data_IF_619239108094
#
_entry.id   IF_619239108094
#
_cell.length_a   1.000
_cell.length_b   1.000
_cell.length_c   1.000
_cell.angle_alpha   90.00
_cell.angle_beta   90.00
_cell.angle_gamma   90.00
#
_symmetry.space_group_name_H-M   'P 1'
#
loop_
_entity.id
_entity.type
_entity.pdbx_description
1 polymer ?
#
# COMPACT_ATOMS: atom_id res chain seq x y z
N UNK A 1 27.69 -18.94 2.36
CA UNK A 1 28.06 -17.75 3.31
C UNK A 1 26.77 -18.07 4.36
N UNK A 2 27.24 -17.55 5.49
CA UNK A 2 26.41 -17.76 6.45
C UNK A 2 25.59 -16.43 6.70
N UNK A 3 24.37 -16.89 6.15
CA UNK A 3 23.11 -16.11 6.56
C UNK A 3 22.95 -15.59 8.02
N UNK A 4 23.61 -14.83 8.54
CA UNK A 4 23.35 -14.36 10.22
C UNK A 4 21.67 -13.74 9.87
N UNK A 5 20.31 -14.27 11.24
CA UNK A 5 19.00 -14.03 11.03
C UNK A 5 19.19 -12.79 11.51
N UNK A 6 18.35 -12.12 10.54
CA UNK A 6 18.26 -10.82 10.87
C UNK A 6 18.17 -10.70 12.95
N UNK A 7 18.55 -9.37 13.34
CA UNK A 7 18.34 -9.50 14.69
C UNK A 7 16.95 -8.78 15.22
N UNK A 8 16.43 -8.46 16.27
CA UNK A 8 15.16 -7.81 17.04
C UNK A 8 15.89 -5.93 16.80
N UNK A 9 17.04 -5.72 17.05
CA UNK A 9 17.34 -4.25 17.24
C UNK A 9 17.57 -3.95 15.53
N UNK A 10 18.04 -5.21 14.83
CA UNK A 10 18.09 -4.34 13.42
C UNK A 10 16.93 -4.11 12.71
N UNK A 11 15.66 -5.54 13.30
CA UNK A 11 14.43 -4.78 12.56
C UNK A 11 13.62 -3.73 13.30
N UNK A 12 13.71 -3.49 14.37
CA UNK A 12 13.42 -1.93 15.36
C UNK A 12 13.87 -0.82 14.11
N UNK A 13 15.50 -1.27 14.17
CA UNK A 13 16.38 -0.07 13.39
C UNK A 13 15.83 0.35 12.01
N UNK A 14 15.98 -0.23 11.07
CA UNK A 14 14.85 -0.51 9.77
C UNK A 14 13.43 0.34 9.97
N UNK A 15 12.85 -0.14 11.01
CA UNK A 15 11.47 -0.02 11.19
C UNK A 15 11.73 1.74 11.66
N UNK A 16 12.43 2.51 12.57
CA UNK A 16 12.65 3.57 12.48
C UNK A 16 13.33 4.43 11.11
N UNK A 17 13.70 4.01 10.57
CA UNK A 17 14.09 4.70 9.28
C UNK A 17 13.09 4.73 8.32
N UNK A 18 12.41 3.50 7.92
CA UNK A 18 10.80 3.12 7.52
C UNK A 18 9.79 4.49 8.00
N UNK A 19 9.71 4.90 9.29
CA UNK A 19 8.86 5.88 9.62
C UNK A 19 9.39 6.99 9.91
N UNK A 20 10.40 7.24 9.82
CA UNK A 20 11.10 8.91 9.43
C UNK A 20 10.75 9.60 8.56
N UNK A 21 11.25 8.29 7.56
CA UNK A 21 10.80 8.51 5.81
C UNK A 21 9.77 8.57 5.93
N UNK A 22 8.72 7.91 5.98
CA UNK A 22 7.44 8.05 5.73
C UNK A 22 6.85 9.31 6.59
N UNK A 23 7.09 9.70 7.20
CA UNK A 23 6.53 11.40 8.35
C UNK A 23 6.96 12.58 7.52
N UNK A 24 8.90 12.26 6.81
CA UNK A 24 9.38 13.15 6.12
C UNK A 24 8.07 13.42 4.95
N UNK A 25 8.20 12.54 4.21
CA UNK A 25 7.17 12.62 3.37
C UNK A 25 5.46 13.65 3.36
N UNK A 26 5.13 12.66 4.66
CA UNK A 26 3.80 13.38 4.96
C UNK A 26 4.31 14.84 5.01
N UNK A 27 4.83 15.01 6.03
CA UNK A 27 5.03 16.79 6.26
C UNK A 27 5.41 17.51 4.72
N UNK A 28 5.67 17.44 3.88
CA UNK A 28 6.20 17.37 2.23
C UNK A 28 4.62 17.73 1.79
N UNK A 29 3.68 16.81 1.81
CA UNK A 29 2.22 16.80 1.66
C UNK A 29 1.29 17.83 2.34
N UNK A 30 1.96 17.70 3.48
CA UNK A 30 1.37 19.07 4.56
C UNK A 30 1.53 20.55 4.04
N UNK A 31 2.84 20.66 3.77
CA UNK A 31 3.27 22.15 3.62
C UNK A 31 2.53 22.93 2.13
N UNK A 32 2.10 21.77 0.86
CA UNK A 32 1.73 22.23 -0.04
C UNK A 32 0.40 21.54 -0.41
N UNK A 33 -0.24 20.99 0.53
CA UNK A 33 -1.90 20.90 0.51
C UNK A 33 -2.64 22.17 0.24
N UNK A 34 -3.56 21.79 -0.70
CA UNK A 34 -4.54 23.28 -1.38
C UNK A 34 -3.49 24.09 -1.79
N UNK A 35 -2.32 24.18 -2.76
CA UNK A 35 -1.28 24.96 -3.10
C UNK A 35 -0.30 24.45 -4.33
N UNK A 36 -0.95 22.80 -4.61
CA UNK A 36 -0.40 22.72 -6.00
C UNK A 36 -0.40 23.01 -7.07
N UNK A 37 1.35 23.48 -7.56
CA UNK A 37 0.96 24.50 -9.25
C UNK A 37 1.81 23.01 -10.02
N UNK A 38 1.70 23.04 -11.08
CA UNK A 38 2.35 22.12 -11.85
C UNK A 38 2.19 20.56 -11.81
N UNK A 39 1.10 20.54 -11.86
CA UNK A 39 0.08 19.30 -12.21
C UNK A 39 0.79 18.67 -13.63
N UNK A 40 1.04 17.39 -13.90
CA UNK A 40 1.19 16.93 -14.83
C UNK A 40 0.75 15.83 -15.01
N UNK A 41 0.14 15.13 -16.14
CA UNK A 41 -0.47 13.94 -16.53
C UNK A 41 0.99 13.57 -17.00
N UNK A 42 0.74 11.59 -16.42
CA UNK A 42 2.12 10.75 -16.27
C UNK A 42 1.67 9.98 -17.86
N UNK A 43 0.87 8.79 -17.85
CA UNK A 43 0.35 7.90 -18.89
C UNK A 43 -0.68 8.44 -19.37
N UNK A 44 -1.44 9.21 -18.91
CA UNK A 44 -3.02 9.48 -18.98
C UNK A 44 -3.58 10.44 -18.31
N UNK A 45 -4.43 11.01 -18.97
CA UNK A 45 -5.44 12.39 -18.28
C UNK A 45 -5.79 12.07 -16.85
N UNK A 46 -5.86 11.32 -16.52
CA UNK A 46 -6.60 10.60 -15.07
C UNK A 46 -5.18 10.11 -14.17
N UNK A 47 -3.67 10.15 -15.37
CA UNK A 47 -2.76 9.66 -14.04
C UNK A 47 -1.79 10.78 -13.75
N UNK A 48 -1.66 11.67 -12.95
CA UNK A 48 -1.81 12.83 -12.57
C UNK A 48 -0.13 12.51 -11.56
N UNK A 49 0.88 13.47 -11.78
CA UNK A 49 2.07 14.15 -10.70
C UNK A 49 1.80 15.28 -10.30
N UNK A 50 2.70 15.55 -9.59
CA UNK A 50 2.59 16.75 -8.37
C UNK A 50 4.13 17.03 -8.58
N UNK A 51 4.86 18.54 -8.64
CA UNK A 51 6.33 18.50 -8.36
C UNK A 51 6.59 18.28 -6.51
N UNK A 52 5.20 17.69 -6.04
CA UNK A 52 5.49 17.35 -4.29
C UNK A 52 5.55 15.77 -4.49
N UNK A 53 4.86 15.63 -5.39
CA UNK A 53 5.39 13.36 -5.34
C UNK A 53 7.41 13.44 -5.77
N UNK A 54 7.76 14.12 -6.43
CA UNK A 54 9.41 14.06 -6.60
C UNK A 54 10.19 14.81 -5.67
N UNK A 55 9.42 15.66 -4.84
CA UNK A 55 10.02 16.37 -2.97
C UNK A 55 9.96 15.30 -2.39
N UNK A 56 8.64 14.63 -2.25
CA UNK A 56 8.49 13.64 -1.21
C UNK A 56 9.14 12.67 -1.43
N UNK A 57 9.65 12.25 -2.72
CA UNK A 57 10.56 10.98 -2.81
C UNK A 57 12.14 11.27 -2.70
N UNK A 58 12.47 12.39 -2.82
CA UNK A 58 13.42 12.91 -2.50
C UNK A 58 13.93 12.75 -0.59
N UNK A 59 13.20 13.29 -0.35
CA UNK A 59 13.20 13.41 1.36
C UNK A 59 13.20 12.24 2.28
N UNK A 60 12.53 10.50 1.65
CA UNK A 60 12.67 9.34 1.71
C UNK A 60 13.49 9.18 1.47
N UNK A 61 14.27 9.00 0.27
CA UNK A 61 15.56 8.54 -0.61
C UNK A 61 16.60 9.23 0.68
N UNK A 62 17.10 10.78 0.94
CA UNK A 62 17.74 10.90 2.09
C UNK A 62 17.56 10.02 3.70
N UNK A 63 16.52 10.22 3.91
CA UNK A 63 16.50 9.62 5.26
C UNK A 63 16.68 8.15 5.22
N UNK A 64 16.63 7.07 4.32
CA UNK A 64 17.16 6.08 3.87
C UNK A 64 18.37 6.00 3.52
N UNK A 65 19.18 6.86 3.21
CA UNK A 65 20.82 6.88 2.97
C UNK A 65 21.47 7.61 4.02
N UNK A 66 20.90 8.13 4.81
CA UNK A 66 21.57 8.07 6.08
C UNK A 66 21.99 7.17 6.82
N UNK A 67 20.96 6.47 6.93
CA UNK A 67 21.17 4.94 7.74
C UNK A 67 21.97 3.74 6.62
N UNK A 68 21.35 3.79 5.43
CA UNK A 68 21.91 2.92 4.82
C UNK A 68 22.08 2.93 2.97
N UNK A 69 23.13 3.67 2.91
CA UNK A 69 23.40 4.88 1.74
C UNK A 69 23.81 2.99 0.77
N UNK A 70 24.25 2.18 1.22
CA UNK A 70 24.26 1.39 0.35
C UNK A 70 23.04 0.38 -0.44
N UNK A 71 22.05 0.49 0.25
CA UNK A 71 20.37 -0.43 0.09
C UNK A 71 20.36 0.57 -1.43
N UNK A 72 19.45 -0.33 -2.15
CA UNK A 72 18.81 -0.33 -3.21
C UNK A 72 17.49 0.39 -2.97
N UNK A 73 17.00 1.73 -3.63
CA UNK A 73 15.72 1.87 -3.19
C UNK A 73 14.98 2.15 -4.76
N UNK A 74 13.51 1.41 -4.60
CA UNK A 74 12.23 1.40 -5.99
C UNK A 74 11.42 2.41 -5.74
N UNK A 75 11.95 3.30 -6.50
CA UNK A 75 10.63 4.86 -5.56
C UNK A 75 9.51 4.63 -7.53
N UNK A 76 8.20 5.21 -7.06
CA UNK A 76 7.49 5.64 -8.36
C UNK A 76 8.30 6.60 -8.85
N UNK A 77 8.58 7.61 -8.84
CA UNK A 77 8.88 8.41 -9.51
C UNK A 77 10.77 8.34 -9.94
N UNK A 78 11.39 8.06 -9.35
CA UNK A 78 12.92 8.13 -10.03
C UNK A 78 13.00 6.48 -10.21
N UNK A 79 12.47 5.80 -10.16
CA UNK A 79 12.83 4.38 -10.39
C UNK A 79 13.61 3.63 -9.39
N UNK A 80 14.35 2.40 -10.03
CA UNK A 80 14.95 1.81 -9.10
C UNK A 80 16.89 2.75 -9.49
N UNK A 81 17.49 2.81 -8.34
CA UNK A 81 18.74 3.21 -7.57
C UNK A 81 19.08 3.04 -6.67
N UNK A 82 20.75 2.57 -6.75
CA UNK A 82 21.65 1.70 -5.87
C UNK A 82 21.96 0.27 -7.04
N UNK A 83 22.46 -0.76 -6.63
CA UNK A 83 23.04 -2.04 -6.90
C UNK A 83 22.25 -2.90 -6.76
N UNK A 84 21.50 -3.73 -7.51
CA UNK A 84 20.74 -4.57 -6.63
C UNK A 84 21.10 -5.74 -5.56
N UNK A 85 21.42 -5.48 -4.43
CA UNK A 85 21.49 -6.73 -2.94
C UNK A 85 20.20 -6.88 -2.76
N UNK A 86 20.74 -7.35 -1.64
CA UNK A 86 19.80 -8.08 -0.62
C UNK A 86 18.93 -7.38 0.10
N UNK A 87 18.92 -6.13 0.35
CA UNK A 87 18.30 -5.28 0.93
C UNK A 87 17.57 -3.98 -0.11
N UNK A 88 16.45 -3.62 -0.58
CA UNK A 88 15.77 -2.89 -1.49
C UNK A 88 14.75 -2.44 -0.50
N UNK A 89 14.52 -1.09 -0.65
CA UNK A 89 13.69 -0.44 -0.42
C UNK A 89 12.87 0.21 -1.21
N UNK A 90 11.14 0.19 -1.08
CA UNK A 90 10.27 -0.06 -2.39
C UNK A 90 9.48 1.20 -1.66
N UNK A 91 9.45 2.49 -2.38
CA UNK A 91 8.80 3.49 -1.83
C UNK A 91 7.55 4.28 -2.99
N UNK A 92 6.28 4.60 -2.60
CA UNK A 92 5.44 5.32 -2.92
C UNK A 92 5.45 6.65 -1.82
N UNK A 93 5.55 7.87 -3.06
CA UNK A 93 5.90 8.87 -1.72
C UNK A 93 4.51 9.76 -1.83
N UNK A 94 3.64 9.51 -2.78
CA UNK A 94 2.07 10.10 -2.60
C UNK A 94 1.27 9.14 -2.88
N UNK A 95 1.44 8.24 -2.58
CA UNK A 95 -0.17 6.99 -2.88
C UNK A 95 -1.38 7.53 -2.58
N UNK A 96 -2.35 8.05 -3.72
CA UNK A 96 -4.04 8.72 -4.06
C UNK A 96 -3.18 10.07 -4.71
N UNK A 97 -2.33 10.53 -5.20
CA UNK A 97 -1.90 11.36 -6.30
C UNK A 97 -2.78 12.47 -6.90
N UNK A 98 -3.56 11.92 -7.35
CA UNK A 98 -5.16 12.27 -8.03
C UNK A 98 -6.00 13.14 -6.88
N UNK A 99 -6.52 12.41 -5.50
CA UNK A 99 -6.92 12.97 -4.45
C UNK A 99 -6.24 14.15 -4.07
N UNK A 100 -4.58 14.12 -4.19
CA UNK A 100 -4.07 15.23 -3.68
C UNK A 100 -4.26 16.25 -4.36
N UNK A 101 -3.75 16.17 -5.72
CA UNK A 101 -4.08 17.53 -6.78
C UNK A 101 -5.71 18.09 -6.31
N UNK A 102 -6.44 17.11 -6.37
CA UNK A 102 -7.79 17.69 -5.79
C UNK A 102 -8.48 18.09 -4.06
N UNK A 103 -7.38 18.25 -3.46
CA UNK A 103 -7.88 18.12 -2.07
C UNK A 103 -8.68 17.44 -1.56
N UNK A 104 -8.52 16.19 -2.15
CA UNK A 104 -9.35 15.06 -1.06
C UNK A 104 -8.39 14.60 -0.49
N UNK A 105 -9.30 14.06 1.09
CA UNK A 105 -8.18 13.95 1.95
C UNK A 105 -7.99 12.49 2.14
N UNK A 106 -7.50 11.82 0.71
CA UNK A 106 -7.34 10.65 0.93
C UNK A 106 -6.15 9.65 0.39
N UNK A 107 -4.45 10.29 0.66
CA UNK A 107 -3.48 9.98 0.29
C UNK A 107 -2.83 9.75 1.44
N UNK A 108 -1.44 9.23 1.13
CA UNK A 108 -0.49 8.45 2.18
C UNK A 108 0.99 8.55 1.80
N UNK A 109 1.78 8.26 2.44
CA UNK A 109 2.79 8.13 1.67
C UNK A 109 3.43 6.12 2.57
N UNK A 110 3.69 5.49 1.29
CA UNK A 110 4.11 4.22 2.14
C UNK A 110 5.67 3.96 1.65
N UNK A 111 6.23 3.19 2.77
CA UNK A 111 7.79 2.67 2.80
C UNK A 111 7.94 1.61 3.26
N UNK A 112 8.22 0.58 2.40
CA UNK A 112 9.12 -0.62 3.16
C UNK A 112 10.18 -1.21 2.67
N UNK A 113 10.87 -2.11 3.55
CA UNK A 113 12.03 -2.84 3.09
C UNK A 113 12.10 -3.92 2.87
N UNK A 114 12.44 -5.08 1.79
CA UNK A 114 12.65 -6.43 1.37
C UNK A 114 14.05 -6.73 1.77
N UNK A 115 14.14 -8.09 2.26
CA UNK A 115 15.14 -8.68 2.25
C UNK A 115 15.12 -9.63 1.37
N UNK A 116 16.02 -10.09 0.65
CA UNK A 116 16.16 -11.26 -0.37
C UNK A 116 14.33 -10.95 -1.29
N UNK A 117 14.19 -10.32 -1.29
CA UNK A 117 12.55 -9.83 -2.24
C UNK A 117 11.59 -10.40 -0.99
N UNK A 118 11.59 -10.67 0.12
CA UNK A 118 10.89 -10.74 1.54
C UNK A 118 10.52 -9.53 2.15
N UNK A 119 9.30 -9.10 2.19
CA UNK A 119 9.01 -7.96 2.93
C UNK A 119 8.96 -7.97 4.52
N UNK A 120 10.16 -6.79 4.87
CA UNK A 120 10.40 -7.48 6.20
C UNK A 120 10.03 -6.17 7.52
N UNK A 121 10.01 -4.98 6.71
CA UNK A 121 9.09 -3.71 7.25
C UNK A 121 8.26 -2.82 6.52
N UNK A 122 7.47 -2.50 7.44
CA UNK A 122 6.02 -1.58 6.18
C UNK A 122 6.00 -0.44 7.04
N UNK A 123 5.93 0.97 6.97
CA UNK A 123 5.31 2.21 6.72
C UNK A 123 4.32 2.51 6.18
N UNK A 124 3.21 3.04 6.55
CA UNK A 124 2.88 3.64 5.98
C UNK A 124 1.52 5.02 6.58
N UNK A 125 2.03 6.43 6.36
CA UNK A 125 1.71 7.63 6.69
C UNK A 125 0.62 8.31 6.28
N UNK A 126 -0.92 8.16 6.63
CA UNK A 126 -1.80 9.13 6.23
C UNK A 126 -1.40 10.87 6.77
N UNK A 127 -1.02 12.18 6.74
CA UNK A 127 -0.75 12.73 7.39
C UNK A 127 -2.25 13.72 7.37
N UNK A 128 -2.98 13.12 6.59
CA UNK A 128 -4.40 14.51 6.80
C UNK A 128 -4.95 13.80 7.80
N UNK A 129 -5.06 12.40 8.91
CA UNK A 129 -5.47 11.73 9.95
C UNK A 129 -4.33 11.47 11.21
N UNK A 130 -3.54 11.87 10.53
CA UNK A 130 -2.12 11.57 12.03
C UNK A 130 -2.32 9.78 11.97
N UNK A 131 -2.46 9.21 11.24
CA UNK A 131 -1.96 8.14 11.07
C UNK A 131 -1.05 7.42 10.51
N UNK A 132 -0.44 6.56 11.53
CA UNK A 132 0.66 5.51 11.34
C UNK A 132 0.46 4.00 11.22
N UNK A 133 0.32 3.80 10.23
CA UNK A 133 0.49 2.33 10.09
C UNK A 133 1.97 1.64 10.29
N UNK A 134 2.43 0.94 10.39
CA UNK A 134 3.59 -0.03 10.45
C UNK A 134 2.95 -1.65 10.91
N UNK A 135 4.50 -2.41 10.29
CA UNK A 135 4.41 -3.42 10.64
C UNK A 135 5.99 -4.38 10.66
N UNK A 136 6.39 -5.29 11.53
CA UNK A 136 7.66 -5.82 11.10
C UNK A 136 7.30 -7.27 10.95
N UNK A 137 7.81 -7.95 9.95
CA UNK A 137 7.69 -9.51 9.54
C UNK A 137 7.77 -10.39 11.19
N UNK A 138 6.59 -10.70 11.11
CA UNK A 138 6.28 -11.61 12.72
C UNK A 138 6.42 -10.80 13.95
N UNK A 139 6.33 -9.70 13.76
CA UNK A 139 6.43 -8.46 14.67
C UNK A 139 5.03 -7.82 14.94
N UNK A 140 3.64 -8.20 14.41
CA UNK A 140 2.50 -7.94 14.46
C UNK A 140 2.10 -6.63 13.74
N UNK A 141 1.26 -5.97 13.16
CA UNK A 141 1.09 -4.45 12.93
C UNK A 141 0.45 -3.72 14.02
N UNK A 142 0.57 -2.35 13.82
CA UNK A 142 0.44 -1.13 14.90
C UNK A 142 -0.60 -0.22 14.43
N UNK A 143 -1.49 0.60 14.52
CA UNK A 143 -2.05 2.04 14.29
C UNK A 143 -1.49 3.30 15.62
N UNK A 144 -0.50 4.03 14.72
CA UNK A 144 0.01 4.85 16.46
C UNK A 144 0.62 3.87 17.20
N UNK A 145 1.35 2.72 17.09
CA UNK A 145 1.91 2.14 18.61
C UNK A 145 0.79 1.10 18.73
N UNK A 146 -1.03 1.54 18.80
CA UNK A 146 -1.81 0.44 19.76
C UNK A 146 -1.41 -1.01 18.24
N UNK A 147 -1.80 -2.06 18.79
CA UNK A 147 -1.69 -2.84 18.05
C UNK A 147 -3.05 -3.01 16.65
N UNK A 148 -2.80 -3.82 15.91
CA UNK A 148 -4.14 -3.49 14.31
C UNK A 148 -4.41 -4.92 14.81
N UNK A 149 -5.53 -5.65 14.02
CA UNK A 149 -6.76 -7.03 13.62
C UNK A 149 -7.43 -6.71 12.91
N UNK A 150 -7.01 -7.38 11.92
CA UNK A 150 -8.80 -7.79 10.84
C UNK A 150 -9.79 -7.88 11.75
N UNK A 151 -10.89 -7.33 10.55
CA UNK A 151 -12.30 -7.66 11.01
C UNK A 151 -12.37 -9.08 11.37
N UNK A 152 -13.83 -9.32 11.98
CA UNK A 152 -14.03 -10.81 12.24
C UNK A 152 -15.63 -11.36 11.25
N UNK A 153 -15.33 -10.01 10.54
CA UNK A 153 -16.86 -10.34 9.49
C UNK A 153 -16.30 -11.79 8.99
N UNK A 154 -17.75 -13.22 8.44
CA UNK A 154 -17.39 -14.20 7.68
C UNK A 154 -17.54 -14.57 7.10
N UNK A 155 -18.69 -14.02 5.96
CA UNK A 155 -18.92 -14.10 4.90
C UNK A 155 -19.33 -12.81 4.33
N UNK A 156 -19.46 -12.21 2.82
CA UNK A 156 -20.69 -11.40 1.93
C UNK A 156 -21.41 -11.58 2.47
N UNK A 157 -22.49 -12.34 2.88
CA UNK A 157 -23.77 -12.25 3.20
C UNK A 157 -23.94 -11.48 4.65
N UNK A 158 -22.76 -11.47 4.71
CA UNK A 158 -23.15 -10.24 6.53
C UNK A 158 -22.60 -9.09 6.22
N UNK A 159 -22.53 -7.89 7.09
CA UNK A 159 -22.41 -6.63 6.72
C UNK A 159 -21.16 -6.47 6.62
N UNK A 160 -20.38 -7.21 5.14
CA UNK A 160 -19.65 -6.85 4.77
C UNK A 160 -19.28 -5.29 4.02
N UNK A 161 -18.36 -4.91 4.06
CA UNK A 161 -17.58 -2.96 3.52
C UNK A 161 -16.12 -3.55 2.51
N UNK A 162 -16.02 -3.48 1.39
CA UNK A 162 -15.60 -3.59 0.30
C UNK A 162 -14.71 -2.69 0.08
N UNK A 163 -13.70 -2.86 -0.67
CA UNK A 163 -13.26 -1.67 -1.54
C UNK A 163 -12.23 -1.97 -2.91
N UNK A 164 -12.27 -1.12 -3.72
CA UNK A 164 -11.37 -1.45 -5.34
C UNK A 164 -11.09 -0.30 -5.58
N UNK A 165 -10.02 -0.38 -6.75
CA UNK A 165 -9.18 0.82 -7.72
C UNK A 165 -9.77 0.27 -9.08
N UNK A 166 -9.31 1.28 -9.92
CA UNK A 166 -9.18 1.08 -11.03
C UNK A 166 -8.31 1.99 -11.46
N UNK A 167 -7.34 1.25 -12.03
CA UNK A 167 -6.43 1.68 -13.08
C UNK A 167 -7.15 2.59 -14.20
N UNK A 168 -5.83 3.33 -14.55
CA UNK A 168 -6.00 4.54 -15.45
C UNK A 168 -5.89 5.13 -16.75
N UNK A 169 -6.13 3.55 -17.46
CA UNK A 169 -6.19 3.14 -18.26
C UNK A 169 -7.75 2.60 -18.92
N UNK A 170 -7.66 1.62 -20.13
CA UNK A 170 -8.94 1.12 -20.96
C UNK A 170 -8.83 -0.20 -19.87
N UNK A 171 -8.10 -1.01 -19.05
CA UNK A 171 -8.39 -1.78 -18.41
C UNK A 171 -8.94 -2.08 -17.48
N UNK A 172 -9.02 -1.23 -16.83
CA UNK A 172 -10.45 -0.88 -15.91
C UNK A 172 -11.70 -1.28 -16.43
N UNK A 173 -11.94 -1.68 -17.44
CA UNK A 173 -13.25 -2.50 -18.10
C UNK A 173 -13.69 -3.52 -17.20
N UNK A 174 -12.32 -4.38 -17.18
CA UNK A 174 -12.27 -5.74 -16.63
C UNK A 174 -13.06 -5.60 -15.32
N UNK A 175 -12.71 -4.61 -14.18
CA UNK A 175 -12.68 -4.24 -12.80
C UNK A 175 -14.34 -4.02 -12.97
N UNK A 176 -14.98 -3.17 -14.04
CA UNK A 176 -16.59 -3.12 -14.10
C UNK A 176 -17.28 -4.33 -13.76
N UNK A 177 -16.97 -5.95 -14.54
CA UNK A 177 -17.66 -6.55 -14.10
C UNK A 177 -17.84 -6.95 -12.37
N UNK A 178 -16.31 -6.92 -12.35
CA UNK A 178 -16.42 -7.27 -10.75
C UNK A 178 -17.12 -6.44 -9.94
N UNK A 179 -17.25 -5.38 -10.01
CA UNK A 179 -18.30 -4.07 -9.18
C UNK A 179 -19.32 -5.00 -9.66
N UNK A 180 -19.99 -5.22 -10.66
CA UNK A 180 -21.41 -5.43 -10.94
C UNK A 180 -21.76 -6.70 -10.15
N UNK A 181 -20.81 -7.36 -10.14
CA UNK A 181 -20.62 -8.97 -9.21
C UNK A 181 -21.28 -8.56 -7.87
N UNK A 182 -20.67 -7.64 -7.31
CA UNK A 182 -20.38 -7.27 -5.71
C UNK A 182 -21.62 -6.47 -5.51
N UNK A 183 -22.10 -5.27 -6.37
CA UNK A 183 -23.36 -4.79 -6.19
C UNK A 183 -24.37 -5.37 -6.22
N UNK A 184 -24.78 -6.45 -7.03
CA UNK A 184 -25.69 -7.41 -7.32
C UNK A 184 -25.77 -8.66 -5.85
N UNK A 185 -25.06 -8.69 -5.23
CA UNK A 185 -25.11 -9.24 -3.66
C UNK A 185 -25.22 -8.34 -2.81
N UNK A 186 -25.90 -6.65 -3.25
CA UNK A 186 -25.50 -5.57 -2.25
C UNK A 186 -24.84 -5.33 -1.25
N UNK A 187 -23.41 -5.84 -1.54
CA UNK A 187 -22.17 -5.38 -0.45
C UNK A 187 -22.05 -4.26 -0.50
N UNK A 188 -21.76 -3.68 0.18
CA UNK A 188 -21.27 -1.99 0.20
C UNK A 188 -19.85 -1.73 -0.48
N UNK A 189 -19.69 -0.99 -1.15
CA UNK A 189 -18.41 -0.78 -2.00
C UNK A 189 -18.03 0.63 -1.57
N UNK A 190 -16.39 0.83 -1.83
CA UNK A 190 -15.63 1.63 -1.64
C UNK A 190 -15.00 2.36 -3.10
N UNK A 191 -14.85 3.18 -3.15
CA UNK A 191 -13.47 3.61 -4.37
C UNK A 191 -12.25 4.32 -3.73
N UNK A 192 -11.67 4.49 -2.71
CA UNK A 192 -11.04 5.68 -2.08
C UNK A 192 -9.91 6.16 -3.23
N UNK A 193 -9.16 5.39 -3.42
CA UNK A 193 -8.00 6.15 -4.63
C UNK A 193 -6.69 6.13 -4.31
N UNK A 194 -6.16 5.34 -2.61
CA UNK A 194 -5.29 5.25 -2.24
C UNK A 194 -5.06 3.77 -1.67
N UNK A 195 -3.75 2.84 -2.72
CA UNK A 195 -4.14 1.38 -2.24
C UNK A 195 -3.39 1.16 -0.93
N UNK A 196 -2.74 1.54 -0.77
CA UNK A 196 -1.72 1.63 0.37
C UNK A 196 -2.86 1.90 1.66
N UNK A 197 -3.65 3.01 1.79
CA UNK A 197 -4.48 3.14 2.58
C UNK A 197 -5.61 1.96 2.81
N UNK A 198 -6.54 1.52 0.98
CA UNK A 198 -6.83 0.34 1.54
C UNK A 198 -6.50 -0.33 1.70
N UNK A 199 -5.30 -1.38 2.04
CA UNK A 199 -4.56 -2.49 2.86
C UNK A 199 -4.78 -2.03 4.39
N UNK A 200 -4.66 -0.72 4.47
CA UNK A 200 -4.56 -0.46 6.36
C UNK A 200 -5.91 -0.35 6.20
N UNK A 201 -7.03 0.14 6.06
CA UNK A 201 -7.90 -0.39 6.25
C UNK A 201 -8.42 -1.24 6.38
N UNK A 202 -8.29 -2.30 5.53
CA UNK A 202 -8.28 -3.55 5.88
C UNK A 202 -8.19 -4.59 7.28
N UNK A 203 -6.30 -4.16 7.15
CA UNK A 203 -5.81 -4.03 8.18
C UNK A 203 -6.43 -3.60 10.03
N UNK A 204 -7.04 -2.91 9.78
CA UNK A 204 -7.48 -2.12 11.03
C UNK A 204 -8.82 -2.30 11.44
N UNK A 205 -9.68 -3.22 10.04
CA UNK A 205 -11.05 -3.89 10.88
C UNK A 205 -11.97 -2.82 10.13
N UNK A 206 -11.35 -1.53 9.21
CA UNK A 206 -12.65 -0.66 9.31
C UNK A 206 -13.37 -1.47 7.76
N UNK A 207 -12.10 -1.72 6.85
CA UNK A 207 -13.22 -2.94 5.76
C UNK A 207 -12.76 -4.26 5.92
N UNK A 208 -13.56 -4.59 5.22
CA UNK A 208 -13.31 -6.39 5.34
C UNK A 208 -12.13 -7.23 4.37
N UNK A 209 -12.34 -6.80 2.92
CA UNK A 209 -11.59 -7.08 1.47
C UNK A 209 -11.48 -5.56 0.84
N UNK A 210 -10.62 -5.37 0.05
CA UNK A 210 -9.78 -4.83 -0.94
C UNK A 210 -9.37 -5.50 -2.27
N UNK A 211 -9.61 -5.22 -3.53
CA UNK A 211 -8.97 -5.97 -4.61
C UNK A 211 -8.67 -4.66 -5.49
N UNK A 212 -7.71 -4.93 -6.35
CA UNK A 212 -7.13 -3.91 -7.41
C UNK A 212 -6.24 -4.06 -8.27
N UNK A 213 -6.44 -3.91 -10.12
CA UNK A 213 -6.17 -4.47 -10.85
C UNK A 213 -4.64 -3.52 -11.37
N UNK A 214 -3.63 -4.01 -11.97
CA UNK A 214 -2.86 -2.73 -12.00
C UNK A 214 -1.78 -1.85 -11.22
N UNK A 215 -2.10 -2.59 -9.77
CA UNK A 215 -0.88 -1.60 -9.06
C UNK A 215 0.50 -2.54 -9.20
N UNK A 216 0.93 -1.31 -8.71
CA UNK A 216 2.76 -1.37 -8.59
C UNK A 216 3.56 -2.16 -7.61
N UNK A 217 4.34 -2.30 -7.40
CA UNK A 217 5.16 -3.06 -6.15
C UNK A 217 5.47 -1.52 -5.11
N UNK A 218 5.11 -0.35 -5.28
CA UNK A 218 5.29 0.65 -3.90
C UNK A 218 3.88 0.64 -3.52
N UNK A 219 2.79 1.06 -4.44
CA UNK A 219 1.55 0.89 -4.01
C UNK A 219 0.84 -0.20 -2.74
N UNK A 220 1.99 -1.67 -2.77
CA UNK A 220 1.18 -2.28 -1.99
C UNK A 220 1.82 -2.86 -1.08
N UNK A 221 3.57 -3.17 -1.33
CA UNK A 221 4.36 -3.31 -0.04
C UNK A 221 4.13 -3.42 0.94
N UNK A 222 4.45 -1.97 1.38
CA UNK A 222 4.31 -1.72 2.90
C UNK A 222 2.77 -2.33 3.76
N UNK A 223 1.67 -1.89 2.42
CA UNK A 223 0.31 -1.99 3.17
C UNK A 223 -0.13 -3.57 3.21
N UNK A 224 0.96 -4.28 2.28
CA UNK A 224 0.28 -5.74 2.07
C UNK A 224 0.88 -6.71 3.30
N UNK A 225 2.30 -6.24 3.96
CA UNK A 225 2.67 -6.77 4.60
C UNK A 225 2.17 -6.65 6.37
N UNK A 226 1.65 -5.13 6.28
CA UNK A 226 0.79 -4.70 7.71
C UNK A 226 -0.55 -5.38 7.76
N UNK A 227 -1.34 -5.40 6.75
CA UNK A 227 -2.29 -6.42 6.59
C UNK A 227 -2.19 -7.86 7.21
N UNK A 228 -1.13 -8.62 6.57
CA UNK A 228 -0.45 -9.83 7.21
C UNK A 228 -0.23 -10.15 8.48
N UNK A 229 0.34 -8.90 8.66
CA UNK A 229 0.99 -8.87 10.15
C UNK A 229 -0.73 -8.47 11.18
N UNK A 230 -1.36 -8.02 10.61
CA UNK A 230 -2.77 -7.97 11.39
C UNK A 230 -3.73 -9.38 11.20
N UNK A 231 -2.97 -10.35 10.53
CA UNK A 231 -3.74 -11.67 10.54
C UNK A 231 -5.03 -11.46 9.21
N UNK A 232 -4.89 -10.75 8.34
CA UNK A 232 -5.24 -10.62 7.05
C UNK A 232 -4.68 -11.66 6.15
N UNK A 233 -5.29 -11.84 4.61
CA UNK A 233 -4.45 -12.05 3.89
C UNK A 233 -4.64 -11.84 2.43
N UNK A 234 -3.10 -11.92 2.04
CA UNK A 234 -3.08 -11.15 0.66
C UNK A 234 -2.81 -12.39 -0.23
N UNK A 235 -3.56 -12.11 -1.65
CA UNK A 235 -3.09 -13.03 -2.49
C UNK A 235 -2.94 -12.29 -4.12
N UNK A 236 -2.66 -12.96 -5.16
CA UNK A 236 -3.02 -12.62 -6.54
C UNK A 236 -4.70 -13.33 -6.97
N UNK A 237 -5.04 -13.21 -8.00
CA UNK A 237 -6.16 -13.47 -8.56
C UNK A 237 -6.09 -15.00 -8.34
N UNK A 238 -4.91 -15.64 -8.39
CA UNK A 238 -4.71 -17.22 -8.72
C UNK A 238 -4.73 -17.60 -7.03
N UNK A 239 -5.03 -16.77 -6.35
CA UNK A 239 -4.51 -17.23 -5.07
C UNK A 239 -3.13 -17.50 -4.54
N UNK A 240 -2.47 -17.83 -5.13
CA UNK A 240 -0.70 -17.30 -5.18
C UNK A 240 -0.66 -16.24 -3.83
N UNK A 241 -0.15 -16.77 -2.70
CA UNK A 241 0.76 -15.90 -1.81
C UNK A 241 1.34 -14.46 -2.18
N UNK A 242 1.21 -13.33 -2.91
CA UNK A 242 1.90 -12.65 -3.06
C UNK A 242 1.30 -11.02 -3.54
N UNK A 243 1.91 -10.20 -3.08
CA UNK A 243 1.11 -8.82 -3.87
C UNK A 243 1.47 -8.75 -4.91
N UNK A 244 2.63 -9.03 -5.42
CA UNK A 244 2.93 -8.61 -6.42
C UNK A 244 2.73 -9.24 -8.19
N UNK A 245 1.04 -9.01 -8.10
CA UNK A 245 0.58 -10.06 -9.63
C UNK A 245 -0.13 -9.05 -10.26
N UNK A 246 -0.86 -9.07 -11.32
CA UNK A 246 -1.55 -8.11 -12.33
C UNK A 246 -2.92 -8.28 -11.48
N UNK A 247 -3.38 -8.75 -10.27
CA UNK A 247 -4.23 -8.22 -9.33
C UNK A 247 -4.06 -8.71 -7.87
N UNK A 248 -4.30 -7.49 -7.05
CA UNK A 248 -4.21 -8.09 -5.63
C UNK A 248 -5.01 -8.41 -5.10
N UNK A 249 -5.46 -9.25 -4.01
CA UNK A 249 -6.66 -9.46 -3.22
C UNK A 249 -6.31 -9.81 -1.89
N UNK A 250 -6.89 -8.81 -1.23
CA UNK A 250 -6.69 -8.52 0.12
C UNK A 250 -7.82 -8.52 0.96
N UNK A 251 -7.72 -9.45 1.91
CA UNK A 251 -9.14 -9.29 3.11
C UNK A 251 -8.60 -9.62 4.67
N UNK A 252 -9.72 -10.01 5.75
CA UNK A 252 -9.56 -10.42 6.28
C UNK A 252 -9.25 -11.53 6.98
N UNK A 253 -9.27 -12.42 6.10
CA UNK A 253 -8.87 -13.82 5.98
C UNK A 253 -9.88 -14.41 5.66
N UNK A 254 -10.87 -14.50 6.31
CA UNK A 254 -12.41 -15.28 6.59
C UNK A 254 -12.99 -15.34 4.95
N UNK A 255 -13.19 -14.02 4.65
CA UNK A 255 -13.95 -13.49 3.26
C UNK A 255 -12.97 -14.16 1.96
N UNK A 256 -11.74 -14.32 2.12
CA UNK A 256 -10.84 -14.52 1.19
C UNK A 256 -11.08 -15.47 -0.06
N UNK A 257 -11.71 -16.86 -0.01
CA UNK A 257 -11.80 -17.80 -0.70
C UNK A 257 -13.10 -17.69 -1.89
N UNK A 258 -14.17 -16.57 -1.15
CA UNK A 258 -15.19 -16.02 -1.19
C UNK A 258 -15.27 -14.79 -2.30
N UNK A 259 -13.85 -14.29 -1.79
CA UNK A 259 -13.78 -12.72 -2.77
C UNK A 259 -13.11 -13.08 -3.68
N UNK A 260 -11.92 -14.45 -4.03
CA UNK A 260 -11.74 -14.98 -4.90
C UNK A 260 -12.84 -15.49 -5.95
N UNK A 261 -13.47 -16.36 -5.46
CA UNK A 261 -14.73 -16.84 -6.17
C UNK A 261 -15.37 -15.74 -7.23
N UNK A 262 -15.64 -14.63 -6.33
CA UNK A 262 -15.93 -13.57 -7.29
C UNK A 262 -15.55 -12.66 -8.07
N UNK A 263 -14.32 -13.05 -7.90
CA UNK A 263 -13.39 -12.16 -8.51
C UNK A 263 -12.65 -13.30 -9.94
N UNK A 264 -13.11 -14.32 -10.20
CA UNK A 264 -12.89 -15.11 -10.94
C UNK A 264 -13.48 -14.66 -12.41
N UNK A 265 -12.84 -14.79 -13.80
CA UNK A 265 -13.21 -14.45 -14.60
C UNK A 265 -14.40 -15.27 -15.05
N UNK A 266 -15.39 -15.01 -15.38
CA UNK A 266 -16.90 -15.81 -15.77
C UNK A 266 -16.51 -16.37 -16.94
N UNK A 267 -16.92 -17.35 -17.09
CA UNK A 267 -17.48 -18.25 -18.58
C UNK A 267 -18.42 -17.30 -19.29
#
# INVERSE_FOLDING_TARGET
>A
MTHHATTPEQMNHWLEVAVRAARAAGAVHLAHLGRVGGVRAKSSFADLVTEVDGEAERVIRAEIAADFPDHAVLGEEEGAQGEPGRYRWVVDPLDGTVNYAHGYPVFCSSVALEEDGERVVGAVYDPTRGELFTATRGGGAFLNGAPLRVSAVPTLDTPALLATGFPYDTSGERNLAYVARVLRLGVPLRRPGAAALDLCNVACGRMDGYWELGVQPWDVAAGSLILEEAGGRVSDQAGLTTPYGSMIVATNGALHAELLDLLRDGE
#
